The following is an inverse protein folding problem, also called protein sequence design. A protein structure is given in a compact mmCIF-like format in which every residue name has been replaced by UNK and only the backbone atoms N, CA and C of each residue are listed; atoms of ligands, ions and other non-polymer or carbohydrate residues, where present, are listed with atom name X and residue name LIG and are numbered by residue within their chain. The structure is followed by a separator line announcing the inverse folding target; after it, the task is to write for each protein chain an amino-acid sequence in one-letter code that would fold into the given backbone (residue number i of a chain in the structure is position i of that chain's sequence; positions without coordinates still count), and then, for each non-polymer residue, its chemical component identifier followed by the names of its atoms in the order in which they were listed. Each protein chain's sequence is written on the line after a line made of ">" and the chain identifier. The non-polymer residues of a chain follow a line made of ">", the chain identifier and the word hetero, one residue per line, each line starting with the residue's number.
data_IF_536584056048
#
_entry.id   IF_536584056048
#
_cell.length_a   1.000
_cell.length_b   1.000
_cell.length_c   1.000
_cell.angle_alpha   90.00
_cell.angle_beta   90.00
_cell.angle_gamma   90.00
#
_symmetry.space_group_name_H-M   'P 1'
#
loop_
_entity.id
_entity.type
_entity.pdbx_description
1 polymer ?
#
# COMPACT_ATOMS: atom_id res chain seq x y z
N UNK A 1 -13.80 -8.62 -0.80
CA UNK A 1 -14.68 -8.27 0.30
C UNK A 1 -16.15 -8.74 0.01
N UNK A 2 -16.06 -8.98 1.67
CA UNK A 2 -17.66 -9.73 1.86
C UNK A 2 -18.92 -8.77 2.30
N UNK A 3 -19.97 -8.35 1.27
CA UNK A 3 -20.53 -7.23 1.70
C UNK A 3 -21.84 -7.24 1.53
N UNK A 4 -22.68 -6.91 2.25
CA UNK A 4 -24.28 -6.76 2.27
C UNK A 4 -24.88 -7.18 0.51
N UNK A 5 -24.18 -6.87 -0.29
CA UNK A 5 -24.48 -6.61 -1.63
C UNK A 5 -23.60 -7.68 -2.80
N UNK A 6 -23.06 -8.90 -1.88
CA UNK A 6 -22.53 -9.68 -2.17
C UNK A 6 -20.82 -9.71 -2.08
N UNK A 7 -19.90 -10.16 -2.76
CA UNK A 7 -18.57 -9.98 -2.91
C UNK A 7 -18.21 -9.07 -3.51
N UNK A 8 -17.25 -7.95 -3.00
CA UNK A 8 -16.87 -7.15 -4.45
C UNK A 8 -15.23 -7.06 -4.21
N UNK A 9 -15.03 -6.99 -5.92
CA UNK A 9 -13.20 -7.34 -6.07
C UNK A 9 -12.80 -5.78 -6.14
N UNK A 10 -12.08 -5.45 -5.65
CA UNK A 10 -11.17 -4.16 -5.34
C UNK A 10 -9.81 -4.42 -6.68
N UNK A 11 -9.79 -3.28 -7.46
CA UNK A 11 -8.22 -3.88 -8.82
C UNK A 11 -7.35 -2.53 -8.35
N UNK A 12 -6.25 -2.57 -7.87
CA UNK A 12 -5.23 -1.57 -8.56
C UNK A 12 -4.57 -2.18 -9.57
N UNK A 13 -4.98 -0.68 -10.33
CA UNK A 13 -3.88 -1.19 -11.69
C UNK A 13 -3.13 0.25 -11.73
N UNK A 14 -1.52 -0.03 -12.49
CA UNK A 14 -0.93 1.17 -12.85
C UNK A 14 -0.58 0.15 -14.60
N UNK A 15 -1.04 1.74 -15.51
CA UNK A 15 -0.75 1.48 -16.69
C UNK A 15 0.19 2.06 -17.20
N UNK A 16 1.78 2.08 -17.25
CA UNK A 16 3.01 2.76 -17.94
C UNK A 16 3.03 3.81 -19.16
N UNK A 17 3.31 5.08 -18.86
CA UNK A 17 3.16 6.18 -19.83
C UNK A 17 3.30 5.53 -21.21
N UNK A 18 4.12 4.38 -21.53
CA UNK A 18 4.91 4.27 -22.82
C UNK A 18 4.27 2.39 -22.93
N UNK A 19 3.09 1.78 -22.26
CA UNK A 19 2.21 0.85 -22.33
C UNK A 19 0.99 1.22 -23.23
N UNK A 20 0.12 0.41 -24.03
CA UNK A 20 -0.97 0.09 -24.19
C UNK A 20 -2.33 -0.04 -23.13
N UNK A 21 -3.05 0.71 -23.07
CA UNK A 21 -4.12 0.20 -22.09
C UNK A 21 -4.90 -0.46 -22.98
N UNK A 22 -5.36 -1.84 -23.01
CA UNK A 22 -6.28 -3.16 -23.05
C UNK A 22 -7.09 -3.15 -22.77
N UNK A 23 -8.54 -3.03 -23.37
CA UNK A 23 -10.37 -3.13 -22.95
C UNK A 23 -10.23 -4.81 -22.79
N UNK A 24 -9.84 -5.71 -22.92
CA UNK A 24 -9.92 -6.86 -22.19
C UNK A 24 -8.83 -6.93 -21.02
N UNK A 25 -8.39 -6.04 -20.19
CA UNK A 25 -8.52 -6.15 -19.16
C UNK A 25 -9.55 -6.17 -18.16
N UNK A 26 -10.15 -5.09 -18.41
CA UNK A 26 -11.06 -4.46 -17.83
C UNK A 26 -12.33 -5.13 -17.86
N UNK A 27 -12.27 -5.62 -18.93
CA UNK A 27 -13.27 -6.94 -19.34
C UNK A 27 -13.68 -7.98 -18.78
N UNK A 28 -12.27 -8.39 -18.78
CA UNK A 28 -11.82 -9.63 -17.76
C UNK A 28 -12.34 -9.55 -16.16
N UNK A 29 -11.82 -8.61 -15.67
CA UNK A 29 -11.86 -7.41 -14.29
C UNK A 29 -13.44 -8.18 -13.85
N UNK A 30 -14.24 -7.71 -14.90
CA UNK A 30 -15.42 -7.21 -14.85
C UNK A 30 -16.08 -8.45 -14.57
N UNK A 31 -15.74 -9.23 -15.83
CA UNK A 31 -16.27 -10.65 -15.50
C UNK A 31 -15.51 -11.84 -14.37
N UNK A 32 -14.56 -11.82 -14.00
CA UNK A 32 -14.80 -12.12 -12.55
C UNK A 32 -15.45 -12.25 -11.65
N UNK A 33 -16.10 -10.33 -11.46
CA UNK A 33 -17.08 -10.14 -10.46
C UNK A 33 -17.89 -8.68 -11.02
N UNK A 34 -19.03 -8.67 -11.41
CA UNK A 34 -19.59 -7.53 -12.04
C UNK A 34 -19.77 -6.48 -10.54
N UNK A 35 -19.39 -6.88 -9.89
CA UNK A 35 -19.32 -6.25 -8.55
C UNK A 35 -18.20 -5.53 -8.06
N UNK A 36 -17.26 -4.51 -8.79
CA UNK A 36 -15.88 -4.43 -8.96
C UNK A 36 -15.65 -2.71 -8.88
N UNK A 37 -14.61 -2.79 -8.53
CA UNK A 37 -14.21 -1.29 -7.85
C UNK A 37 -12.48 -1.35 -8.57
N UNK A 38 -12.16 -0.53 -9.79
CA UNK A 38 -10.70 -0.25 -10.19
C UNK A 38 -10.03 0.56 -9.84
N UNK A 39 -9.45 1.00 -9.33
CA UNK A 39 -8.32 2.30 -9.02
C UNK A 39 -7.15 2.23 -9.62
N UNK A 40 -6.28 3.36 -9.87
CA UNK A 40 -4.97 3.48 -10.29
C UNK A 40 -4.70 4.48 -11.24
N UNK A 41 -2.85 5.03 -11.78
CA UNK A 41 -2.42 5.70 -12.39
C UNK A 41 -2.77 4.79 -14.18
N UNK A 42 -3.83 5.06 -14.27
CA UNK A 42 -3.93 4.59 -16.10
C UNK A 42 -2.93 5.57 -17.06
N UNK A 43 -2.32 6.85 -17.11
CA UNK A 43 -1.70 7.44 -17.77
C UNK A 43 -2.86 7.95 -18.84
N UNK A 44 -4.07 7.31 -18.63
CA UNK A 44 -4.95 7.97 -19.69
C UNK A 44 -5.52 9.66 -19.73
N UNK A 45 -5.34 10.33 -20.63
CA UNK A 45 -5.66 11.77 -20.15
C UNK A 45 -7.21 11.84 -21.25
N UNK A 46 -8.00 12.43 -20.66
CA UNK A 46 -9.34 12.69 -21.36
C UNK A 46 -10.15 13.95 -21.15
N UNK A 47 -9.80 14.75 -22.57
CA UNK A 47 -10.78 16.08 -22.09
C UNK A 47 -12.00 16.18 -21.93
N UNK A 48 -13.10 15.49 -22.06
CA UNK A 48 -14.24 15.43 -21.38
C UNK A 48 -14.74 14.98 -20.29
N UNK A 49 -13.43 14.65 -19.61
CA UNK A 49 -12.93 14.43 -17.91
C UNK A 49 -12.56 15.11 -17.11
N UNK A 50 -12.26 16.51 -17.90
CA UNK A 50 -11.10 17.20 -17.22
C UNK A 50 -9.79 17.29 -17.68
N UNK A 51 -9.08 16.58 -18.65
CA UNK A 51 -7.70 16.88 -19.10
C UNK A 51 -7.74 18.29 -20.21
N UNK A 52 -6.28 18.36 -20.38
CA UNK A 52 -6.46 19.63 -21.23
C UNK A 52 -6.67 18.85 -22.51
N UNK A 53 -6.35 17.78 -22.68
CA UNK A 53 -6.10 16.90 -24.51
C UNK A 53 -6.51 15.36 -23.71
N UNK A 54 -7.17 14.89 -24.94
CA UNK A 54 -6.88 13.51 -24.62
C UNK A 54 -6.21 12.93 -25.30
N UNK A 55 -5.24 12.00 -24.72
CA UNK A 55 -4.40 11.50 -25.23
C UNK A 55 -4.65 9.79 -25.73
N UNK A 56 -3.95 8.77 -26.48
CA UNK A 56 -3.74 7.74 -27.19
C UNK A 56 -4.85 6.89 -25.97
N UNK A 57 -4.18 6.61 -24.80
CA UNK A 57 -4.92 6.38 -23.90
C UNK A 57 -6.20 6.70 -23.27
N UNK A 58 -6.36 8.19 -23.60
CA UNK A 58 -7.63 8.38 -22.82
C UNK A 58 -8.63 8.24 -24.15
N UNK A 59 -8.61 7.81 -25.26
CA UNK A 59 -9.60 7.49 -26.11
C UNK A 59 -9.54 5.62 -26.14
N UNK A 60 -8.71 5.33 -25.98
CA UNK A 60 -8.60 3.73 -25.40
C UNK A 60 -9.20 3.32 -23.60
N UNK A 61 -9.51 4.75 -23.05
CA UNK A 61 -10.32 4.41 -21.86
C UNK A 61 -11.46 4.81 -22.17
N UNK A 62 -11.88 5.63 -23.13
CA UNK A 62 -13.07 5.96 -23.67
C UNK A 62 -14.11 4.44 -24.09
N UNK A 63 -13.50 4.12 -25.41
CA UNK A 63 -13.71 3.09 -25.88
C UNK A 63 -14.92 1.80 -24.59
N UNK A 64 -13.50 1.64 -22.89
CA UNK A 64 -13.71 0.57 -21.87
C UNK A 64 -14.92 1.36 -21.26
N UNK A 65 -15.31 2.98 -21.24
CA UNK A 65 -16.39 3.45 -20.88
C UNK A 65 -17.86 3.50 -21.76
N UNK A 66 -17.34 3.49 -22.67
CA UNK A 66 -19.40 3.40 -23.98
C UNK A 66 -19.28 1.97 -23.95
N UNK A 67 -18.85 1.00 -23.50
CA UNK A 67 -18.96 -0.32 -23.40
C UNK A 67 -20.54 -0.77 -22.48
N UNK A 68 -20.17 0.34 -20.81
CA UNK A 68 -21.21 0.69 -20.34
C UNK A 68 -21.35 -0.09 -18.82
N UNK A 69 -20.34 -1.27 -18.90
CA UNK A 69 -19.99 -1.82 -18.10
C UNK A 69 -19.21 -1.26 -16.70
N UNK A 70 -18.47 -0.49 -16.97
CA UNK A 70 -17.61 0.06 -16.03
C UNK A 70 -18.32 1.46 -16.24
N UNK A 71 -18.68 2.62 -15.24
CA UNK A 71 -18.45 4.12 -15.05
C UNK A 71 -17.41 4.81 -14.43
N UNK A 72 -16.64 5.60 -15.02
CA UNK A 72 -15.89 6.84 -14.44
C UNK A 72 -16.44 7.59 -12.89
N UNK A 73 -15.52 7.40 -12.04
CA UNK A 73 -16.39 8.46 -10.87
C UNK A 73 -15.65 9.63 -11.39
N UNK A 74 -16.22 10.97 -11.19
CA UNK A 74 -15.77 12.19 -11.81
C UNK A 74 -15.68 13.35 -10.48
N UNK A 75 -14.69 13.99 -10.35
CA UNK A 75 -14.24 15.15 -9.06
C UNK A 75 -13.82 16.22 -9.58
N UNK A 76 -13.31 15.97 -11.13
CA UNK A 76 -13.16 17.52 -11.86
C UNK A 76 -11.61 18.10 -11.44
N UNK A 77 -10.97 17.11 -10.66
CA UNK A 77 -9.80 17.52 -10.21
C UNK A 77 -8.94 17.02 -10.65
N UNK A 78 -7.75 17.66 -10.81
CA UNK A 78 -6.15 17.20 -11.28
C UNK A 78 -5.54 16.30 -10.21
N UNK A 79 -5.34 14.90 -10.62
CA UNK A 79 -4.76 14.40 -9.59
C UNK A 79 -2.68 13.86 -10.17
N UNK A 80 -2.44 14.67 -10.51
CA UNK A 80 -0.91 14.95 -11.31
C UNK A 80 -0.51 16.44 -11.57
N UNK A 81 0.77 16.60 -10.97
CA UNK A 81 1.02 17.75 -10.79
C UNK A 81 2.80 17.94 -10.73
N UNK A 82 3.38 18.04 -12.00
CA UNK A 82 4.86 18.81 -11.91
C UNK A 82 5.11 19.94 -12.81
N UNK A 83 6.30 20.41 -12.05
CA UNK A 83 6.69 21.67 -13.09
C UNK A 83 5.76 22.92 -13.65
N UNK A 84 4.27 22.73 -12.74
CA UNK A 84 3.25 23.55 -13.10
C UNK A 84 2.31 22.99 -14.31
N UNK A 85 2.88 21.97 -14.65
CA UNK A 85 1.69 20.78 -15.44
C UNK A 85 0.92 20.41 -14.34
N UNK A 86 -0.20 20.23 -15.04
CA UNK A 86 -1.57 19.69 -13.95
C UNK A 86 -2.16 18.51 -15.03
N UNK A 87 -2.29 17.12 -14.73
CA UNK A 87 -3.03 16.46 -15.28
C UNK A 87 -4.27 15.53 -14.61
N UNK A 88 -5.16 14.94 -15.08
CA UNK A 88 -5.98 14.09 -14.73
C UNK A 88 -5.80 12.25 -15.39
N UNK A 89 -5.06 11.65 -14.40
CA UNK A 89 -4.64 10.48 -15.18
C UNK A 89 -4.77 8.74 -13.99
N UNK A 90 -4.81 9.55 -13.12
CA UNK A 90 -5.87 8.82 -12.05
C UNK A 90 -6.56 8.29 -11.98
N UNK A 91 -7.72 7.02 -12.12
CA UNK A 91 -8.80 7.16 -12.06
C UNK A 91 -9.21 5.93 -11.01
N UNK A 92 -10.99 5.96 -11.18
CA UNK A 92 -11.77 5.55 -10.02
C UNK A 92 -12.65 4.88 -11.12
N UNK A 93 -12.86 3.77 -11.54
CA UNK A 93 -13.95 3.40 -12.17
C UNK A 93 -14.68 2.21 -11.09
N UNK A 94 -15.85 2.31 -11.41
CA UNK A 94 -16.86 1.39 -10.96
C UNK A 94 -18.16 0.51 -11.84
N UNK A 95 -18.30 -0.41 -11.66
CA UNK A 95 -19.66 -0.96 -11.80
C UNK A 95 -20.97 -0.72 -11.17
N UNK A 96 -22.13 -0.59 -11.99
CA UNK A 96 -23.22 -0.35 -11.74
C UNK A 96 -23.91 -0.48 -10.10
N UNK A 97 -23.34 -1.74 -9.65
CA UNK A 97 -23.51 -1.64 -7.51
C UNK A 97 -22.62 -0.81 -7.08
N UNK A 98 -21.60 -0.91 -7.50
CA UNK A 98 -20.40 -0.30 -6.36
C UNK A 98 -20.73 1.05 -7.33
N UNK A 99 -20.78 1.84 -8.44
CA UNK A 99 -21.02 2.75 -8.20
C UNK A 99 -21.87 3.98 -7.29
N UNK A 100 -22.77 3.58 -7.26
CA UNK A 100 -24.21 4.13 -5.88
C UNK A 100 -23.79 3.94 -4.93
N UNK A 101 -22.88 3.24 -4.35
CA UNK A 101 -21.93 3.27 -2.83
C UNK A 101 -20.93 4.25 -3.01
N UNK A 102 -20.66 4.77 -3.78
CA UNK A 102 -19.52 5.99 -3.96
C UNK A 102 -19.65 7.07 -3.27
N UNK A 103 -19.09 7.89 -2.45
CA UNK A 103 -19.48 9.38 -2.78
C UNK A 103 -18.20 10.04 -1.64
N UNK A 104 -18.47 11.45 -1.44
CA UNK A 104 -17.58 12.27 -1.02
C UNK A 104 -16.21 12.06 -1.65
N UNK A 105 -16.13 12.42 -2.87
CA UNK A 105 -14.67 12.07 -3.46
C UNK A 105 -14.17 13.04 -3.34
N UNK A 106 -13.06 13.23 -2.79
CA UNK A 106 -12.07 14.37 -2.90
C UNK A 106 -10.35 14.22 -3.06
N UNK A 107 -9.78 15.16 -4.03
CA UNK A 107 -8.36 14.94 -4.69
C UNK A 107 -7.38 15.84 -3.29
N UNK A 108 -6.87 14.98 -2.35
CA UNK A 108 -5.92 15.48 -1.48
C UNK A 108 -4.92 16.12 -1.85
N UNK A 109 -3.86 17.03 -0.74
CA UNK A 109 -2.59 16.85 -0.97
C UNK A 109 -1.78 16.26 -0.79
N UNK A 110 -0.52 16.33 -1.71
CA UNK A 110 0.33 15.17 -2.01
C UNK A 110 0.70 14.75 -0.68
N UNK A 111 1.36 13.70 -0.24
CA UNK A 111 1.65 13.17 1.34
C UNK A 111 3.06 13.55 1.25
N UNK A 112 3.88 13.31 0.12
CA UNK A 112 5.33 13.39 0.39
C UNK A 112 5.93 15.06 -0.49
N UNK A 113 7.19 15.76 -0.47
CA UNK A 113 7.98 16.80 -0.94
C UNK A 113 7.88 16.19 -2.18
N UNK A 114 8.33 15.20 -2.63
CA UNK A 114 8.60 14.80 -4.22
C UNK A 114 7.55 13.96 -5.15
N UNK A 115 6.11 14.12 -4.63
CA UNK A 115 5.35 13.20 -4.95
C UNK A 115 4.51 14.37 -5.89
N UNK A 116 4.60 13.95 -6.93
CA UNK A 116 4.08 14.61 -8.24
C UNK A 116 2.28 14.13 -8.52
N UNK A 117 2.40 12.85 -7.69
CA UNK A 117 0.59 12.15 -7.65
C UNK A 117 0.11 12.65 -6.28
N UNK A 118 -1.57 13.30 -6.53
CA UNK A 118 -2.02 13.35 -5.32
C UNK A 118 -3.02 12.50 -4.74
N UNK A 119 -3.53 12.18 -3.57
CA UNK A 119 -4.36 10.77 -3.43
C UNK A 119 -5.94 11.02 -3.71
N UNK A 120 -6.50 10.42 -4.43
CA UNK A 120 -7.75 10.76 -4.47
C UNK A 120 -8.28 9.65 -2.97
N UNK A 121 -9.66 10.15 -2.95
CA UNK A 121 -10.43 9.57 -1.56
C UNK A 121 -11.42 9.83 -1.78
N UNK A 122 -12.26 8.43 -1.54
CA UNK A 122 -13.89 8.84 -1.46
C UNK A 122 -14.19 7.63 -0.29
N UNK A 123 -15.52 7.74 0.25
CA UNK A 123 -16.67 6.70 0.96
C UNK A 123 -16.89 5.85 0.15
N UNK A 124 -16.89 4.78 0.18
CA UNK A 124 -17.64 3.40 -0.11
C UNK A 124 -18.93 2.77 0.99
N UNK A 125 -20.02 2.83 1.09
CA UNK A 125 -21.33 2.76 1.76
C UNK A 125 -21.27 1.75 1.07
N UNK A 126 -20.93 0.38 1.89
CA UNK A 126 -21.27 -0.84 2.07
C UNK A 126 -20.89 -1.27 2.91
N UNK A 127 -22.31 -1.91 3.62
CA UNK A 127 -22.27 -2.89 4.58
C UNK A 127 -21.48 -4.24 4.68
N UNK A 128 -20.26 -3.88 5.51
CA UNK A 128 -19.99 -4.90 5.58
C UNK A 128 -19.57 -5.93 6.94
N UNK A 129 -19.48 -7.11 7.37
CA UNK A 129 -19.07 -7.55 8.28
C UNK A 129 -17.47 -6.61 8.83
N UNK A 130 -17.13 -6.19 9.94
CA UNK A 130 -16.08 -6.07 10.42
C UNK A 130 -15.33 -7.37 10.69
N UNK A 131 -14.16 -7.62 9.74
CA UNK A 131 -13.24 -9.08 10.07
C UNK A 131 -13.18 -8.95 11.21
N UNK A 132 -13.26 -10.03 12.21
CA UNK A 132 -12.79 -9.64 13.70
C UNK A 132 -11.12 -9.73 13.38
N UNK A 133 -10.39 -8.75 13.86
CA UNK A 133 -9.16 -9.02 13.89
C UNK A 133 -8.41 -10.07 14.00
N UNK A 134 -7.97 -10.88 12.65
CA UNK A 134 -7.14 -12.41 12.86
C UNK A 134 -5.82 -11.83 13.40
N UNK A 135 -5.55 -12.54 14.83
CA UNK A 135 -4.26 -12.93 15.29
C UNK A 135 -3.40 -12.76 14.32
N UNK A 136 -2.64 -12.53 14.02
CA UNK A 136 -1.08 -12.24 13.21
C UNK A 136 -0.42 -13.75 13.99
N UNK A 137 -0.23 -14.65 13.37
CA UNK A 137 0.34 -15.99 14.18
C UNK A 137 2.02 -15.65 13.52
N UNK A 138 2.62 -14.98 15.00
CA UNK A 138 4.65 -14.91 14.54
C UNK A 138 4.98 -15.60 15.18
N UNK A 139 5.95 -15.85 14.95
CA UNK A 139 7.06 -16.73 15.31
C UNK A 139 7.78 -16.14 16.81
N UNK A 140 7.72 -16.87 17.95
CA UNK A 140 8.80 -16.74 18.59
C UNK A 140 10.00 -17.10 18.90
N UNK A 141 11.10 -16.13 18.35
CA UNK A 141 12.02 -16.75 17.75
C UNK A 141 13.89 -16.53 19.28
N UNK A 142 12.26 -16.01 20.20
CA UNK A 142 13.08 -16.45 21.64
C UNK A 142 13.01 -17.54 22.48
N UNK A 143 12.10 -17.96 22.03
CA UNK A 143 11.69 -19.63 22.23
C UNK A 143 11.33 -20.44 21.25
N UNK A 144 12.24 -20.30 20.41
CA UNK A 144 12.82 -21.45 19.33
C UNK A 144 14.04 -22.44 20.10
N UNK A 145 13.37 -23.68 19.58
CA UNK A 145 13.84 -25.01 19.95
C UNK A 145 15.53 -25.01 18.85
N UNK A 146 16.19 -24.40 18.76
CA UNK A 146 17.70 -24.48 17.71
C UNK A 146 17.82 -25.97 17.31
N UNK A 147 17.60 -26.81 18.55
CA UNK A 147 18.56 -28.24 18.21
C UNK A 147 17.14 -28.88 17.29
N UNK A 148 16.10 -28.64 18.00
CA UNK A 148 14.74 -29.34 17.27
C UNK A 148 14.75 -28.93 15.51
N UNK A 149 15.06 -27.66 15.69
CA UNK A 149 14.95 -26.74 14.51
C UNK A 149 16.09 -27.55 13.47
N UNK A 150 17.01 -27.59 13.42
CA UNK A 150 18.45 -28.07 12.79
C UNK A 150 18.19 -29.54 12.46
N UNK A 151 17.60 -30.34 13.59
CA UNK A 151 17.98 -31.64 13.13
C UNK A 151 16.20 -31.42 12.29
N UNK A 152 15.09 -31.16 12.50
CA UNK A 152 14.61 -31.28 11.36
C UNK A 152 14.73 -30.69 10.06
N UNK A 153 15.25 -29.63 9.86
CA UNK A 153 15.82 -29.05 8.80
C UNK A 153 16.85 -29.80 7.90
N UNK A 154 17.91 -30.56 8.70
CA UNK A 154 18.77 -31.62 7.95
C UNK A 154 18.16 -32.68 7.52
N UNK A 155 17.00 -33.61 8.01
CA UNK A 155 16.28 -34.92 7.58
C UNK A 155 15.25 -33.98 6.28
N UNK A 156 15.29 -33.21 6.57
CA UNK A 156 13.99 -32.44 5.02
C UNK A 156 14.82 -31.72 4.49
N UNK A 157 16.00 -31.47 4.52
CA UNK A 157 16.80 -31.15 3.42
C UNK A 157 18.01 -32.55 2.87
N UNK A 158 18.40 -33.49 3.71
CA UNK A 158 18.24 -35.06 3.33
C UNK A 158 17.53 -35.63 2.26
N UNK A 159 16.53 -35.46 2.41
CA UNK A 159 15.15 -35.71 1.77
C UNK A 159 15.21 -35.35 0.13
N UNK A 160 15.46 -33.50 0.15
CA UNK A 160 15.62 -33.22 -1.64
C UNK A 160 17.32 -33.93 -2.07
N UNK A 161 17.07 -34.88 -3.26
CA UNK A 161 17.84 -35.27 -3.42
C UNK A 161 18.58 -33.93 -4.82
N UNK A 162 19.67 -33.11 -3.95
CA UNK A 162 20.36 -31.75 -4.70
C UNK A 162 21.23 -32.55 -5.37
N UNK A 163 22.13 -33.54 -5.77
CA UNK A 163 23.08 -34.18 -6.40
C UNK A 163 21.97 -34.25 -8.05
N UNK A 164 21.15 -33.65 -8.65
CA UNK A 164 20.67 -33.56 -10.01
C UNK A 164 20.75 -31.90 -10.80
N UNK A 165 21.92 -32.71 -11.74
CA UNK A 165 21.94 -31.28 -12.22
C UNK A 165 21.00 -30.40 -12.99
N UNK A 166 20.92 -29.04 -12.71
CA UNK A 166 20.07 -28.09 -12.90
C UNK A 166 20.34 -27.72 -13.90
N UNK A 167 19.52 -27.56 -15.39
CA UNK A 167 19.74 -27.34 -16.55
C UNK A 167 18.51 -26.47 -16.86
N UNK A 168 17.39 -25.64 -16.32
CA UNK A 168 16.68 -25.14 -16.92
C UNK A 168 16.00 -24.58 -15.74
N UNK A 169 15.81 -23.52 -16.07
CA UNK A 169 14.88 -22.12 -14.95
C UNK A 169 14.14 -22.89 -14.39
N UNK A 170 13.02 -23.57 -14.46
CA UNK A 170 11.80 -24.45 -13.87
C UNK A 170 12.38 -25.32 -13.11
N UNK A 171 13.47 -25.74 -13.18
CA UNK A 171 13.92 -26.55 -12.40
C UNK A 171 14.52 -25.53 -10.67
N UNK A 172 15.31 -24.45 -11.21
CA UNK A 172 15.82 -23.49 -10.20
C UNK A 172 14.18 -22.98 -9.30
N UNK A 173 13.32 -22.88 -10.07
CA UNK A 173 12.19 -22.16 -9.18
C UNK A 173 11.47 -23.54 -8.23
N UNK A 174 11.43 -24.82 -9.13
CA UNK A 174 11.24 -25.86 -8.22
C UNK A 174 12.06 -26.13 -6.93
N UNK A 175 13.25 -25.91 -7.38
CA UNK A 175 14.40 -26.25 -6.23
C UNK A 175 14.14 -25.22 -4.92
N UNK A 176 13.72 -23.93 -5.55
CA UNK A 176 13.57 -22.59 -4.45
C UNK A 176 12.51 -22.89 -3.90
N UNK A 177 11.24 -23.31 -4.36
CA UNK A 177 10.09 -23.92 -3.43
C UNK A 177 9.90 -24.83 -2.85
N UNK A 178 10.75 -25.94 -2.72
CA UNK A 178 11.17 -27.02 -1.90
C UNK A 178 12.30 -26.58 -0.90
N UNK A 179 13.21 -25.54 -1.08
CA UNK A 179 14.10 -25.39 -0.10
C UNK A 179 13.09 -24.58 1.15
N UNK A 180 12.38 -23.76 0.25
CA UNK A 180 11.48 -22.86 1.09
C UNK A 180 10.20 -23.51 1.91
N UNK A 181 9.92 -24.77 1.14
CA UNK A 181 9.05 -25.60 2.34
C UNK A 181 9.69 -26.31 3.53
N UNK A 182 10.87 -26.64 3.01
CA UNK A 182 11.50 -27.52 4.38
C UNK A 182 12.21 -26.34 4.88
N UNK A 183 12.30 -25.05 4.68
CA UNK A 183 12.79 -23.75 6.21
C UNK A 183 11.52 -23.71 6.71
N UNK A 184 10.13 -23.40 5.98
CA UNK A 184 9.14 -23.74 6.87
C UNK A 184 8.84 -24.21 7.48
N UNK A 185 8.58 -25.71 6.88
CA UNK A 185 8.26 -26.83 7.78
C UNK A 185 9.08 -27.02 9.01
N UNK A 186 10.61 -26.93 8.94
CA UNK A 186 11.23 -27.11 9.95
C UNK A 186 10.55 -25.44 10.96
N UNK A 187 10.57 -24.34 10.68
CA UNK A 187 10.11 -23.10 11.55
C UNK A 187 9.24 -23.61 12.08
N UNK A 188 7.63 -24.00 11.41
CA UNK A 188 6.02 -24.39 12.11
C UNK A 188 6.81 -25.53 13.08
N UNK A 189 7.94 -26.62 13.27
CA UNK A 189 7.86 -27.74 14.40
C UNK A 189 8.80 -27.01 15.35
N UNK A 190 9.71 -26.32 15.23
CA UNK A 190 10.63 -25.97 16.00
C UNK A 190 10.37 -24.56 16.91
N UNK A 191 9.60 -23.51 16.29
CA UNK A 191 9.37 -22.29 16.99
C UNK A 191 8.28 -22.16 17.48
N UNK A 192 7.75 -22.11 18.67
CA UNK A 192 6.71 -21.67 18.90
C UNK A 192 5.86 -20.76 18.46
N UNK A 193 4.92 -20.15 18.23
CA UNK A 193 3.91 -19.71 17.75
C UNK A 193 3.06 -18.57 18.43
N UNK A 194 3.14 -17.98 18.70
CA UNK A 194 2.51 -16.74 19.62
C UNK A 194 1.38 -15.70 18.72
N UNK A 195 0.42 -15.87 19.12
CA UNK A 195 -1.00 -14.59 18.66
C UNK A 195 -0.37 -13.38 19.32
N UNK A 196 0.30 -12.55 18.40
CA UNK A 196 0.46 -11.01 18.72
C UNK A 196 -0.08 -9.82 18.20
N UNK A 197 -0.65 -9.25 18.48
CA UNK A 197 -1.61 -8.01 18.12
C UNK A 197 -0.12 -7.13 17.43
N UNK A 198 -0.41 -6.93 16.14
CA UNK A 198 0.62 -6.00 15.79
C UNK A 198 1.15 -4.65 16.32
N UNK A 199 1.58 -4.04 17.11
CA UNK A 199 2.19 -3.17 17.80
C UNK A 199 2.69 -2.20 16.89
N UNK A 200 1.01 -1.45 16.44
CA UNK A 200 1.21 -0.56 15.11
C UNK A 200 2.04 0.77 15.74
N UNK A 201 2.89 1.24 14.91
CA UNK A 201 3.95 2.50 15.11
C UNK A 201 3.28 3.39 15.33
N UNK A 202 2.94 4.04 16.33
CA UNK A 202 2.47 5.40 16.71
C UNK A 202 3.06 6.81 16.27
N UNK A 203 2.74 7.79 15.25
CA UNK A 203 3.36 8.87 15.30
C UNK A 203 3.03 9.44 16.37
N UNK A 204 3.93 10.12 16.38
CA UNK A 204 3.91 11.37 17.66
C UNK A 204 2.83 12.22 17.06
N UNK A 205 2.64 12.49 18.92
CA UNK A 205 1.38 13.98 18.91
C UNK A 205 1.66 14.75 18.39
N UNK A 206 3.18 15.13 18.04
CA UNK A 206 3.41 16.42 17.37
C UNK A 206 3.42 16.38 15.75
N UNK A 207 3.75 15.05 14.87
CA UNK A 207 3.42 14.73 13.67
C UNK A 207 1.98 14.73 13.52
N UNK A 208 1.36 14.32 14.40
CA UNK A 208 -0.28 13.79 14.01
C UNK A 208 -1.01 15.90 13.92
N UNK A 209 -0.34 16.75 14.92
CA UNK A 209 -0.74 17.73 14.91
C UNK A 209 -0.08 18.91 13.45
N UNK A 210 1.04 17.89 12.84
CA UNK A 210 1.41 18.79 11.64
C UNK A 210 0.91 18.56 10.30
N UNK A 211 0.01 16.98 10.27
CA UNK A 211 -0.70 16.41 9.37
C UNK A 211 -1.64 17.70 9.22
N UNK A 212 -2.20 17.68 10.67
CA UNK A 212 -3.70 18.84 10.38
C UNK A 212 -3.34 19.90 9.73
N UNK A 213 -2.17 20.76 10.57
CA UNK A 213 -1.84 21.87 9.70
C UNK A 213 -1.81 21.98 8.36
N UNK A 214 -0.70 20.93 7.58
CA UNK A 214 -0.35 20.79 6.55
C UNK A 214 -2.09 21.27 5.51
N UNK A 215 -2.87 20.14 5.90
CA UNK A 215 -4.26 19.94 5.22
C UNK A 215 -5.09 21.50 5.18
N UNK A 216 -5.06 21.82 6.55
CA UNK A 216 -5.33 23.16 6.59
C UNK A 216 -4.74 24.39 5.94
N UNK A 217 -3.71 24.27 5.17
CA UNK A 217 -2.80 25.42 4.64
C UNK A 217 -2.89 25.01 3.34
N UNK A 218 -3.20 23.73 3.19
CA UNK A 218 -3.64 23.16 1.35
C UNK A 218 -4.72 23.74 0.85
N UNK A 219 -5.82 23.36 1.76
CA UNK A 219 -6.99 24.05 1.48
C UNK A 219 -7.31 25.72 1.15
N UNK A 220 -6.73 25.73 2.31
CA UNK A 220 -6.45 27.67 2.43
C UNK A 220 -6.25 27.88 1.17
N UNK A 221 -4.76 27.45 0.70
CA UNK A 221 -3.97 27.62 -0.71
C UNK A 221 -4.80 27.99 -2.39
N UNK A 222 -5.75 26.26 -2.06
CA UNK A 222 -6.73 26.27 -3.24
C UNK A 222 -7.81 27.27 -3.13
N UNK A 223 -8.16 27.58 -2.16
CA UNK A 223 -9.22 28.54 -2.04
C UNK A 223 -8.85 29.65 -2.24
N UNK A 224 -7.57 30.08 -2.08
CA UNK A 224 -7.31 31.70 -2.32
C UNK A 224 -6.45 32.00 -3.49
N UNK A 225 -5.93 30.90 -3.88
CA UNK A 225 -4.80 30.93 -4.82
C UNK A 225 -3.55 32.32 -4.38
N UNK A 226 -2.89 32.53 -3.22
CA UNK A 226 -2.29 33.26 -3.10
C UNK A 226 -0.94 32.80 -3.14
N UNK A 227 -0.21 33.91 -3.20
CA UNK A 227 1.61 33.02 -2.85
C UNK A 227 1.67 33.23 -1.15
N UNK A 228 0.78 33.88 -0.55
CA UNK A 228 1.54 33.80 0.99
C UNK A 228 1.02 32.57 1.52
N UNK A 229 -0.78 31.94 1.37
CA UNK A 229 -1.09 30.76 1.91
C UNK A 229 -0.03 29.59 0.78
N UNK A 230 0.36 29.91 -0.33
CA UNK A 230 1.45 28.69 -0.55
C UNK A 230 2.42 28.46 -0.18
N UNK A 231 3.05 29.55 0.31
CA UNK A 231 4.27 29.51 1.53
C UNK A 231 4.07 28.62 2.40
N UNK A 232 2.81 28.94 3.10
CA UNK A 232 2.48 28.33 4.49
C UNK A 232 2.14 26.84 4.22
N UNK A 233 1.66 26.53 2.93
CA UNK A 233 1.42 24.92 2.78
C UNK A 233 2.88 24.70 2.66
N UNK A 234 3.77 24.66 1.67
CA UNK A 234 5.04 24.76 1.81
C UNK A 234 6.65 24.55 2.97
N UNK A 235 5.81 25.38 3.71
CA UNK A 235 6.49 25.31 5.45
C UNK A 235 5.87 24.60 6.13
N UNK A 236 4.86 23.46 5.91
CA UNK A 236 4.00 23.09 6.55
C UNK A 236 4.26 21.91 6.31
N UNK A 237 4.61 21.55 4.97
CA UNK A 237 5.09 20.24 4.31
C UNK A 237 5.92 19.94 4.43
N UNK A 238 7.84 21.13 4.60
CA UNK A 238 8.59 20.78 4.87
C UNK A 238 8.81 20.19 6.46
N UNK A 239 8.52 20.75 7.38
CA UNK A 239 8.22 20.50 8.61
C UNK A 239 7.52 18.88 8.67
N UNK A 240 6.30 18.60 7.77
CA UNK A 240 5.47 17.62 8.52
C UNK A 240 6.45 16.11 8.02
N UNK A 241 7.35 17.00 6.80
CA UNK A 241 8.80 15.78 6.09
C UNK A 241 9.61 15.24 6.94
N UNK A 242 9.90 16.50 7.90
CA UNK A 242 10.99 16.43 9.12
C UNK A 242 10.25 15.63 10.33
N UNK A 243 9.23 16.12 10.32
CA UNK A 243 8.97 15.16 11.98
C UNK A 243 8.63 13.59 11.47
N UNK A 244 7.90 13.39 10.01
CA UNK A 244 8.24 12.30 10.16
C UNK A 244 9.50 11.40 9.75
N UNK A 245 10.64 11.57 8.79
CA UNK A 245 11.64 11.35 9.28
C UNK A 245 12.45 11.18 10.41
N UNK A 246 12.18 12.39 11.54
CA UNK A 246 12.18 11.34 12.61
C UNK A 246 12.03 10.71 13.71
N UNK A 247 10.47 10.67 13.54
CA UNK A 247 9.19 9.61 13.81
C UNK A 247 10.35 8.07 13.55
N UNK A 248 10.19 8.02 12.44
CA UNK A 248 11.02 6.92 11.60
C UNK A 248 12.62 6.77 12.21
N UNK A 249 12.85 7.45 12.04
CA UNK A 249 14.30 7.06 12.68
C UNK A 249 14.32 6.80 13.99
N UNK A 250 13.54 7.64 14.75
CA UNK A 250 13.89 7.25 16.40
C UNK A 250 12.86 5.92 16.70
N UNK A 251 12.18 5.07 15.68
CA UNK A 251 11.50 4.18 15.84
C UNK A 251 12.70 2.66 15.31
N UNK A 252 13.16 3.56 13.96
CA UNK A 252 14.72 2.22 13.79
C UNK A 252 15.78 2.14 15.12
N UNK A 253 15.93 3.03 15.65
CA UNK A 253 16.77 3.22 16.80
C UNK A 253 16.38 2.38 18.10
N UNK A 254 15.00 2.61 18.03
CA UNK A 254 14.58 1.37 19.12
C UNK A 254 14.57 -0.33 18.67
N UNK A 255 14.08 -0.10 17.73
CA UNK A 255 13.94 -1.52 17.05
C UNK A 255 15.75 -2.31 17.19
N UNK A 256 16.81 -1.20 16.38
CA UNK A 256 18.16 -1.42 16.50
C UNK A 256 18.52 -1.73 17.91
N UNK A 257 18.34 -1.41 18.79
CA UNK A 257 18.50 -1.38 20.35
C UNK A 257 18.25 -2.63 20.99
N UNK A 258 17.00 -3.18 20.47
CA UNK A 258 16.31 -3.86 21.35
C UNK A 258 17.24 -5.47 20.17
N UNK A 259 17.52 -5.03 19.10
CA UNK A 259 18.15 -5.94 18.36
C UNK A 259 19.56 -6.52 18.51
N UNK A 260 20.23 -5.25 19.36
CA UNK A 260 21.72 -5.03 19.56
C UNK A 260 21.74 -5.52 21.17
N UNK A 261 21.29 -5.65 22.29
CA UNK A 261 20.65 -5.99 23.13
C UNK A 261 21.04 -7.83 23.10
N UNK A 262 21.11 -8.38 21.97
CA UNK A 262 21.59 -9.72 21.67
C UNK A 262 22.87 -9.33 20.87
N UNK A 263 23.59 -9.05 21.60
CA UNK A 263 25.49 -9.53 21.27
C UNK A 263 25.52 -9.37 19.45
N UNK A 264 25.59 -8.13 18.99
CA UNK A 264 26.58 -7.66 17.74
C UNK A 264 26.90 -6.28 17.71
N UNK A 265 28.48 -6.12 17.68
CA UNK A 265 28.51 -4.80 17.25
C UNK A 265 28.69 -4.17 15.94
N UNK A 266 28.73 -2.67 16.48
CA UNK A 266 27.79 -2.25 15.40
C UNK A 266 28.55 -1.91 14.44
N UNK A 267 27.97 -1.73 13.20
CA UNK A 267 28.18 -0.55 12.08
C UNK A 267 26.99 0.31 12.06
N UNK A 268 27.32 1.82 11.44
CA UNK A 268 26.66 2.79 11.54
C UNK A 268 25.48 3.06 10.04
N UNK A 269 24.46 2.42 9.98
CA UNK A 269 23.58 3.20 9.43
C UNK A 269 23.73 2.81 8.15
N UNK A 270 24.12 1.82 7.20
CA UNK A 270 23.70 1.27 5.76
C UNK A 270 23.77 0.05 5.69
N UNK A 271 22.41 -0.37 4.83
CA UNK A 271 21.88 -1.22 4.48
C UNK A 271 23.44 -1.47 3.58
N UNK A 272 23.99 -3.18 3.45
CA UNK A 272 25.14 -3.02 2.59
C UNK A 272 24.77 -3.53 1.00
N UNK A 273 25.08 -2.11 0.42
CA UNK A 273 24.51 -1.70 -0.98
C UNK A 273 25.20 -2.74 -1.70
N UNK A 274 24.46 -3.63 -2.69
CA UNK A 274 24.98 -4.69 -3.29
C UNK A 274 25.05 -5.90 -2.75
N UNK A 275 24.12 -6.31 -1.44
CA UNK A 275 24.46 -7.49 -1.35
C UNK A 275 22.74 -8.13 -1.49
N UNK A 276 22.65 -9.34 -2.15
CA UNK A 276 21.19 -9.90 -2.44
C UNK A 276 20.58 -10.38 -1.39
N UNK A 277 20.41 -9.88 0.03
CA UNK A 277 20.02 -9.41 1.19
C UNK A 277 19.39 -8.15 1.18
N UNK A 278 19.79 -7.44 0.66
CA UNK A 278 19.82 -6.06 0.47
C UNK A 278 17.42 -5.50 0.51
N UNK A 279 17.53 -6.44 -0.84
CA UNK A 279 15.76 -6.25 -0.73
C UNK A 279 14.50 -7.30 0.32
N UNK A 280 15.38 -7.93 1.02
CA UNK A 280 14.78 -8.67 2.41
C UNK A 280 14.80 -7.57 3.35
N UNK A 281 15.74 -6.86 3.16
CA UNK A 281 16.30 -5.93 4.23
C UNK A 281 15.76 -4.64 4.29
N UNK A 282 15.09 -4.12 3.27
CA UNK A 282 14.43 -3.62 2.86
C UNK A 282 12.73 -3.92 2.98
N UNK A 283 12.68 -4.85 2.62
CA UNK A 283 10.96 -5.82 3.05
C UNK A 283 10.80 -5.58 4.45
N UNK A 284 11.93 -5.96 5.13
CA UNK A 284 11.85 -5.47 6.63
C UNK A 284 11.65 -4.20 7.09
N UNK A 285 12.92 -4.04 6.59
CA UNK A 285 12.88 -2.12 7.07
C UNK A 285 11.34 -1.34 6.93
N UNK A 286 10.43 -2.39 6.06
CA UNK A 286 9.14 -1.31 5.48
C UNK A 286 8.19 -2.20 6.13
N UNK A 287 8.50 -3.37 6.16
CA UNK A 287 7.63 -4.52 6.83
C UNK A 287 6.48 -3.83 8.09
N UNK A 288 7.39 -3.02 8.20
CA UNK A 288 7.11 -2.46 9.92
C UNK A 288 6.44 -0.89 9.87
N UNK A 289 6.23 -0.76 8.46
CA UNK A 289 5.99 0.52 8.26
C UNK A 289 4.38 1.09 8.73
N UNK A 290 3.88 -0.10 8.16
CA UNK A 290 2.37 -0.55 8.31
C UNK A 290 1.68 -0.89 10.28
N UNK A 291 3.01 -1.36 10.91
CA UNK A 291 2.24 -1.66 12.24
C UNK A 291 2.49 0.00 12.45
N UNK A 292 1.15 0.56 12.61
CA UNK A 292 0.89 1.79 12.91
C UNK A 292 -0.56 2.43 12.57
N UNK A 293 -1.37 1.57 11.74
CA UNK A 293 -2.17 1.91 11.29
C UNK A 293 -3.46 1.35 12.54
N UNK A 294 -4.14 2.38 12.66
CA UNK A 294 -5.58 1.97 13.47
C UNK A 294 -6.11 0.55 13.51
N UNK A 295 -6.20 -0.19 14.45
CA UNK A 295 -7.02 -1.29 14.20
C UNK A 295 -8.43 -1.68 13.65
N UNK A 296 -8.89 0.00 13.01
CA UNK A 296 -10.10 0.06 12.05
C UNK A 296 -9.59 -0.04 10.82
N UNK A 297 -8.23 0.05 10.50
CA UNK A 297 -7.75 0.13 9.41
C UNK A 297 -6.79 -1.23 9.12
N UNK A 298 -7.20 -1.73 7.48
CA UNK A 298 -6.46 -2.66 7.38
C UNK A 298 -5.49 -1.85 6.57
N UNK A 299 -4.59 -2.61 6.27
CA UNK A 299 -3.52 -2.59 4.89
C UNK A 299 -2.74 -3.28 3.87
N UNK A 300 -2.14 -2.99 2.79
CA UNK A 300 -1.65 -4.16 1.49
C UNK A 300 -0.03 -3.12 1.35
N UNK A 301 0.94 -3.75 1.51
CA UNK A 301 1.95 -3.76 1.03
C UNK A 301 2.48 -4.77 -0.49
N UNK A 302 2.80 -4.07 -1.17
CA UNK A 302 3.19 -4.85 -2.16
C UNK A 302 4.92 -4.06 -2.81
N UNK A 303 5.93 -4.45 -2.42
CA UNK A 303 7.18 -4.28 -2.82
C UNK A 303 7.53 -2.25 -1.82
N UNK A 304 7.44 -1.51 -2.58
CA UNK A 304 7.63 0.07 -2.58
C UNK A 304 5.97 0.67 -1.90
N UNK A 305 4.65 0.30 -2.74
CA UNK A 305 3.69 0.45 -2.49
C UNK A 305 2.75 0.14 -1.68
N UNK A 306 1.78 1.06 -0.46
CA UNK A 306 1.57 0.92 0.38
C UNK A 306 -0.34 1.38 0.18
N UNK A 307 -1.15 0.67 0.39
CA UNK A 307 -2.53 0.78 0.30
C UNK A 307 -3.35 0.92 1.65
N UNK A 308 -3.90 1.75 2.04
CA UNK A 308 -4.79 1.99 3.50
C UNK A 308 -6.08 1.94 3.22
N UNK A 309 -7.13 1.03 3.88
CA UNK A 309 -8.40 0.79 4.12
C UNK A 309 -9.18 1.08 5.21
N UNK A 310 -9.91 1.07 5.82
CA UNK A 310 -10.73 1.23 6.91
C UNK A 310 -12.38 1.24 6.61
N UNK A 311 -13.22 0.20 7.44
CA UNK A 311 -14.55 -0.27 7.51
C UNK A 311 -15.11 0.24 8.80
N UNK A 312 -16.14 1.25 8.59
CA UNK A 312 -17.25 1.91 9.46
C UNK A 312 -18.72 2.28 9.02
N UNK A 313 -19.18 2.16 10.24
CA UNK A 313 -20.74 2.24 10.26
C UNK A 313 -20.95 3.96 9.99
N UNK A 314 -20.19 4.91 9.73
CA UNK A 314 -20.62 6.41 9.93
C UNK A 314 -19.14 6.64 9.33
N UNK A 315 -19.58 8.07 8.60
CA UNK A 315 -18.37 8.80 7.95
C UNK A 315 -17.36 9.51 8.71
N UNK A 316 -18.38 9.75 10.01
CA UNK A 316 -17.06 10.23 11.01
C UNK A 316 -16.09 9.44 11.54
N UNK A 317 -16.79 8.51 11.86
CA UNK A 317 -15.58 7.22 12.36
C UNK A 317 -14.98 6.76 11.35
N UNK A 318 -15.10 6.69 10.18
CA UNK A 318 -14.06 6.59 8.95
C UNK A 318 -12.93 7.37 9.02
N UNK A 319 -13.55 8.84 8.78
CA UNK A 319 -12.60 9.84 9.24
C UNK A 319 -11.67 9.66 10.17
N UNK A 320 -12.27 9.55 11.34
CA UNK A 320 -11.76 9.08 12.43
C UNK A 320 -10.34 7.93 12.46
N UNK A 321 -11.00 6.84 12.15
CA UNK A 321 -9.83 5.85 11.93
C UNK A 321 -8.78 6.12 10.82
N UNK A 322 -9.14 6.34 9.73
CA UNK A 322 -8.35 6.55 8.59
C UNK A 322 -7.20 8.12 8.90
N UNK A 323 -7.67 8.89 10.07
CA UNK A 323 -7.13 9.80 10.72
C UNK A 323 -6.30 9.56 11.73
N UNK A 324 -6.49 9.01 12.53
CA UNK A 324 -6.06 8.04 14.03
C UNK A 324 -4.66 7.08 12.89
N UNK A 325 -5.20 6.26 12.08
CA UNK A 325 -3.53 5.45 11.54
C UNK A 325 -2.78 6.23 10.74
#
# INVERSE_FOLDING_TARGET
>A
METTNGHLLVASIYIPPNAQLHHELFEHIYNLNNNCLILGDLNAALQTMGSKRTNTKGHQLQQVLDEGYLQCIDNDLTTYTRNNYEEKIDWILASQPTILCINNIETQAPLGLKEDHKPLTFNLNMAADPKPLSPRVSFNFMAADWQLYRNKLNVLLNQLDMKKTITTGQQIEMYATALTDCIAAATKSSIPQTNTTLKHFKISKVTKKLIKRKHQAYRRWRKTNNDIDKNEYYNSRALLANALRNDRTERFNQIRSSLCASKMNSSRSETPQGSPLSPLLYIIYTSDSMNGVDEHTEHGLFADDTALWTTSNTITNLKHHLQSS
#
